data_IF_138266015650
#
_entry.id   IF_138266015650
#
_cell.length_a   1.000
_cell.length_b   1.000
_cell.length_c   1.000
_cell.angle_alpha   90.00
_cell.angle_beta   90.00
_cell.angle_gamma   90.00
#
_symmetry.space_group_name_H-M   'P 1'
#
loop_
_entity.id
_entity.type
_entity.pdbx_description
1 polymer ?
#
# COMPACT_ATOMS: atom_id res chain seq x y z
N UNK A 1 -2.60 -16.53 -3.68
CA UNK A 1 -4.14 -16.43 -3.40
C UNK A 1 -5.44 -15.30 -4.26
N UNK A 2 -5.99 -15.76 -4.21
CA UNK A 2 -7.12 -14.92 -5.31
C UNK A 2 -8.39 -14.32 -4.16
N UNK A 3 -8.80 -13.50 -3.82
CA UNK A 3 -9.74 -13.21 -2.93
C UNK A 3 -10.54 -12.27 -4.07
N UNK A 4 -11.84 -11.91 -3.71
CA UNK A 4 -12.70 -11.26 -4.74
C UNK A 4 -13.08 -10.41 -3.06
N UNK A 5 -13.66 -10.79 -2.26
CA UNK A 5 -14.37 -10.06 -1.22
C UNK A 5 -13.56 -10.46 0.37
N UNK A 6 -12.45 -10.20 0.96
CA UNK A 6 -12.10 -10.81 2.24
C UNK A 6 -12.42 -9.48 3.15
N UNK A 7 -13.07 -9.79 4.53
CA UNK A 7 -13.29 -8.97 5.30
C UNK A 7 -11.64 -8.61 5.80
N UNK A 8 -11.21 -9.71 6.29
CA UNK A 8 -9.66 -9.81 6.62
C UNK A 8 -8.93 -10.99 5.90
N UNK A 9 -7.12 -10.42 5.60
CA UNK A 9 -6.66 -11.65 5.09
C UNK A 9 -5.26 -11.59 5.77
N UNK A 10 -5.04 -12.87 6.34
CA UNK A 10 -3.88 -13.25 7.50
C UNK A 10 -2.74 -13.01 6.23
N UNK A 11 -1.76 -12.46 6.82
CA UNK A 11 -0.62 -12.62 6.94
C UNK A 11 -0.32 -13.39 4.91
N UNK A 12 -0.36 -12.59 4.04
CA UNK A 12 -0.21 -13.03 2.60
C UNK A 12 1.60 -13.43 2.64
N UNK A 13 2.05 -14.72 2.26
CA UNK A 13 3.35 -14.85 1.65
C UNK A 13 3.42 -15.57 -0.10
N UNK A 14 4.35 -14.58 -0.58
CA UNK A 14 4.17 -15.03 -1.79
C UNK A 14 3.37 -14.09 -2.93
N UNK A 15 2.70 -14.76 -3.60
CA UNK A 15 1.52 -13.97 -5.01
C UNK A 15 0.07 -13.88 -4.10
N UNK A 16 -0.48 -12.83 -4.09
CA UNK A 16 -1.52 -12.40 -3.23
C UNK A 16 -2.23 -11.35 -4.66
N UNK A 17 -3.59 -11.80 -4.53
CA UNK A 17 -4.53 -10.62 -5.46
C UNK A 17 -5.93 -10.35 -4.57
N UNK A 18 -6.31 -9.50 -4.26
CA UNK A 18 -7.55 -9.10 -3.44
C UNK A 18 -7.86 -8.07 -3.86
N UNK A 19 -9.10 -8.14 -4.93
CA UNK A 19 -10.43 -6.92 -5.28
C UNK A 19 -11.13 -6.21 -4.19
N UNK A 20 -11.33 -6.73 -3.30
CA UNK A 20 -11.78 -5.67 -2.04
C UNK A 20 -11.29 -6.86 -0.30
N UNK A 21 -10.79 -6.34 0.24
CA UNK A 21 -10.29 -6.14 1.56
C UNK A 21 -10.61 -5.24 2.46
N UNK A 22 -11.00 -5.57 3.50
CA UNK A 22 -11.02 -4.38 4.72
C UNK A 22 -9.44 -4.18 5.40
N UNK A 23 -9.24 -5.30 5.34
CA UNK A 23 -8.19 -5.29 6.71
C UNK A 23 -6.45 -6.22 5.85
N UNK A 24 -5.45 -6.03 5.14
CA UNK A 24 -4.39 -6.58 5.03
C UNK A 24 -3.10 -6.45 5.91
N UNK A 25 -3.27 -7.61 7.01
CA UNK A 25 -2.40 -6.78 8.09
C UNK A 25 -0.66 -7.15 7.84
N UNK A 26 -0.73 -7.78 7.00
CA UNK A 26 0.92 -8.25 6.34
C UNK A 26 0.66 -8.80 5.21
N UNK A 27 1.39 -8.42 3.52
CA UNK A 27 2.12 -8.49 2.73
C UNK A 27 3.23 -8.72 2.56
N UNK A 28 3.97 -9.49 2.02
CA UNK A 28 5.29 -10.40 2.03
C UNK A 28 5.48 -10.92 0.80
N UNK A 29 6.34 -10.08 -0.55
CA UNK A 29 5.84 -10.35 -2.08
C UNK A 29 6.04 -10.07 -2.80
N UNK A 30 5.00 -10.28 -3.56
CA UNK A 30 4.20 -9.89 -5.01
C UNK A 30 2.19 -9.97 -4.34
N UNK A 31 1.72 -8.54 -4.29
CA UNK A 31 0.56 -8.02 -3.77
C UNK A 31 -0.18 -7.24 -4.91
N UNK A 32 -1.18 -7.50 -4.96
CA UNK A 32 -2.17 -6.50 -6.03
C UNK A 32 -3.40 -6.66 -5.33
N UNK A 33 -3.42 -5.12 -4.89
CA UNK A 33 -5.04 -5.06 -4.36
C UNK A 33 -5.46 -3.99 -4.76
N UNK A 34 -7.35 -3.80 -5.06
CA UNK A 34 -8.20 -2.91 -6.11
C UNK A 34 -8.65 -1.90 -4.55
N UNK A 35 -8.85 -2.46 -3.95
CA UNK A 35 -9.36 -1.64 -2.41
C UNK A 35 -8.93 -2.06 -1.22
N UNK A 36 -8.42 -2.07 -0.44
CA UNK A 36 -7.90 -1.88 0.98
C UNK A 36 -8.10 -0.71 1.62
N UNK A 37 -9.21 -1.36 3.08
CA UNK A 37 -9.34 0.03 4.24
C UNK A 37 -7.61 0.31 4.76
N UNK A 38 -7.26 -1.04 5.54
CA UNK A 38 -6.01 -1.05 6.02
C UNK A 38 -5.40 -1.80 5.47
N UNK A 39 -3.85 -1.30 4.99
CA UNK A 39 -2.49 -2.29 4.87
C UNK A 39 -1.46 -2.12 5.72
N UNK A 40 -1.14 -2.00 6.75
CA UNK A 40 -0.30 -1.51 8.31
C UNK A 40 1.09 -2.14 7.60
N UNK A 41 1.56 -3.29 7.23
CA UNK A 41 2.52 -3.47 6.56
C UNK A 41 2.57 -4.07 4.64
N UNK A 42 3.45 -3.46 4.19
CA UNK A 42 3.80 -4.41 2.95
C UNK A 42 4.82 -4.28 2.32
N UNK A 43 5.25 -5.43 2.30
CA UNK A 43 7.57 -5.86 1.61
C UNK A 43 7.16 -6.27 0.53
N UNK A 44 7.63 -5.70 -0.37
CA UNK A 44 8.32 -6.65 -1.46
C UNK A 44 7.34 -5.94 -2.62
N UNK A 45 7.18 -5.87 -3.54
CA UNK A 45 6.22 -5.73 -4.54
C UNK A 45 4.63 -5.13 -4.43
N UNK A 46 4.32 -4.12 -4.27
CA UNK A 46 3.06 -3.62 -3.86
C UNK A 46 2.39 -2.82 -4.69
N UNK A 47 1.15 -3.17 -5.28
CA UNK A 47 -0.08 -2.39 -6.26
C UNK A 47 -1.17 -2.45 -5.08
N UNK A 48 -1.11 -0.63 -4.93
CA UNK A 48 -2.77 -0.47 -4.48
C UNK A 48 -3.30 0.17 -5.06
N UNK A 49 -4.52 0.01 -5.59
CA UNK A 49 -5.50 1.39 -6.40
C UNK A 49 -5.61 2.43 -5.36
N UNK A 50 -6.74 1.80 -4.46
CA UNK A 50 -7.37 2.72 -2.88
C UNK A 50 -6.57 2.13 -2.10
N UNK A 51 -6.11 2.75 -0.85
CA UNK A 51 -6.00 2.68 0.29
C UNK A 51 -6.61 3.80 1.54
N UNK A 52 -7.47 3.71 2.42
CA UNK A 52 -7.38 4.20 3.34
C UNK A 52 -6.04 4.69 4.21
N UNK A 53 -5.26 3.73 5.18
CA UNK A 53 -4.24 3.62 5.45
C UNK A 53 -2.51 2.40 4.85
N UNK A 54 -2.19 3.13 5.08
CA UNK A 54 -0.98 2.20 4.94
C UNK A 54 0.48 3.05 5.42
N UNK A 55 0.60 2.10 6.86
CA UNK A 55 1.43 3.00 7.32
C UNK A 55 3.14 2.77 7.28
N UNK A 56 3.60 1.45 6.57
CA UNK A 56 4.35 0.98 6.54
C UNK A 56 4.67 0.48 5.13
N UNK A 57 5.39 1.21 3.95
CA UNK A 57 5.93 0.27 3.25
C UNK A 57 7.05 0.24 2.57
N UNK A 58 8.15 -1.29 2.35
CA UNK A 58 9.41 -1.51 1.96
C UNK A 58 9.46 -1.87 0.63
N UNK A 59 10.10 -1.60 -0.20
CA UNK A 59 10.24 -2.44 -1.12
C UNK A 59 9.74 -1.23 -2.22
N UNK A 60 9.18 -1.71 -3.39
CA UNK A 60 8.35 -1.20 -3.97
C UNK A 60 7.15 -1.47 -4.44
N UNK A 61 6.34 0.23 -4.03
CA UNK A 61 4.95 0.20 -4.06
C UNK A 61 4.20 1.23 -5.09
N UNK A 62 3.37 0.82 -5.55
CA UNK A 62 2.55 1.72 -6.38
C UNK A 62 1.10 1.97 -6.07
N UNK A 63 0.85 3.10 -5.25
CA UNK A 63 0.00 3.34 -5.09
C UNK A 63 -0.89 4.60 -5.93
N UNK A 64 -2.47 4.23 -6.01
CA UNK A 64 -2.86 5.42 -6.59
C UNK A 64 -3.49 6.27 -6.22
N UNK A 65 -4.19 6.30 -4.99
CA UNK A 65 -4.66 6.42 -3.81
C UNK A 65 -4.02 6.37 -2.62
N UNK A 66 -3.63 7.31 -1.46
CA UNK A 66 -3.51 6.61 -0.40
C UNK A 66 -3.87 7.99 0.55
N UNK A 67 -4.64 7.44 1.61
CA UNK A 67 -5.04 8.57 2.44
C UNK A 67 -4.20 9.29 3.22
N UNK A 68 -3.28 8.05 3.95
CA UNK A 68 -2.48 8.26 4.64
C UNK A 68 -0.68 7.16 4.53
N UNK A 69 -0.08 7.84 4.30
CA UNK A 69 1.16 7.16 4.30
C UNK A 69 2.23 7.66 5.19
N UNK A 70 2.17 7.41 6.58
CA UNK A 70 3.42 7.96 7.26
C UNK A 70 5.07 8.06 7.02
N UNK A 71 5.04 6.01 6.42
CA UNK A 71 6.87 5.81 5.93
C UNK A 71 6.69 5.36 5.02
N UNK A 72 7.68 5.16 3.89
CA UNK A 72 7.64 4.75 2.59
C UNK A 72 9.22 4.38 2.82
N UNK A 73 9.72 3.34 2.01
CA UNK A 73 11.26 2.74 2.02
C UNK A 73 11.64 1.96 1.32
N UNK A 74 12.38 2.67 -0.02
CA UNK A 74 12.58 2.07 -1.22
C UNK A 74 12.15 2.96 -2.29
N UNK A 75 11.09 1.87 -3.30
CA UNK A 75 10.74 2.70 -4.48
C UNK A 75 9.40 3.11 -4.67
N UNK A 76 8.76 4.13 -3.89
CA UNK A 76 7.51 4.53 -4.15
C UNK A 76 6.77 5.40 -5.33
N UNK A 77 5.94 4.85 -5.72
CA UNK A 77 4.92 5.82 -6.61
C UNK A 77 3.66 6.35 -6.33
N UNK A 78 3.21 7.23 -5.86
CA UNK A 78 2.20 7.88 -5.13
C UNK A 78 1.15 8.57 -6.42
N UNK A 79 0.00 8.31 -6.78
CA UNK A 79 -0.67 9.21 -8.11
C UNK A 79 -1.59 10.38 -6.79
N UNK A 80 -1.79 10.23 -6.05
CA UNK A 80 -2.67 10.82 -4.85
C UNK A 80 -1.61 10.13 -3.44
N UNK A 81 -1.89 11.38 -2.71
CA UNK A 81 -1.37 11.40 -1.41
C UNK A 81 -1.84 12.03 -0.09
N UNK A 82 -2.91 11.82 0.28
CA UNK A 82 -3.02 13.92 1.60
C UNK A 82 -1.86 13.52 2.22
N UNK A 83 -1.38 12.82 3.14
CA UNK A 83 -0.12 12.91 4.22
C UNK A 83 0.65 11.60 3.79
N UNK A 84 2.16 12.82 3.03
CA UNK A 84 3.14 11.60 3.38
C UNK A 84 4.68 11.89 3.91
N UNK A 85 4.62 12.22 5.72
CA UNK A 85 5.45 12.62 6.68
C UNK A 85 6.98 12.20 6.43
N UNK A 86 7.06 10.89 5.92
CA UNK A 86 8.21 10.25 6.03
C UNK A 86 8.39 9.40 4.42
N UNK A 87 9.33 9.73 3.66
CA UNK A 87 10.13 8.73 2.73
C UNK A 87 11.61 8.88 2.45
N UNK A 88 12.36 7.38 2.53
CA UNK A 88 13.57 6.97 2.51
C UNK A 88 13.98 6.06 1.14
N UNK A 89 14.32 6.62 0.11
CA UNK A 89 14.81 6.41 -1.02
C UNK A 89 14.01 7.09 -2.43
N UNK A 90 13.40 6.48 -3.12
CA UNK A 90 13.13 6.95 -4.64
C UNK A 90 11.52 7.28 -4.04
N UNK A 91 10.78 8.49 -4.02
CA UNK A 91 9.33 8.66 -3.82
C UNK A 91 8.92 9.70 -4.96
N UNK A 92 8.17 8.96 -5.95
CA UNK A 92 7.62 9.77 -6.79
C UNK A 92 6.04 10.06 -6.60
N UNK A 93 5.72 11.41 -6.11
CA UNK A 93 4.38 12.08 -5.91
C UNK A 93 4.01 12.47 -7.26
N UNK A 94 2.80 12.24 -7.30
CA UNK A 94 2.27 13.29 -8.55
C UNK A 94 1.51 14.81 -7.44
N UNK A 95 0.54 14.23 -6.60
CA UNK A 95 -0.19 15.00 -5.69
C UNK A 95 -0.08 14.68 -4.85
N UNK A 96 -0.22 15.66 -3.59
CA UNK A 96 0.17 15.70 -2.34
C UNK A 96 -0.60 16.74 -1.53
N UNK A 97 -1.26 16.42 -0.88
CA UNK A 97 -1.56 17.48 -0.35
C UNK A 97 -1.17 18.49 1.03
N UNK A 98 -0.46 17.12 1.89
CA UNK A 98 0.42 17.85 2.62
C UNK A 98 2.08 16.93 2.96
N UNK A 99 2.92 17.49 2.78
CA UNK A 99 4.08 16.62 2.87
C UNK A 99 4.80 17.71 4.14
N UNK A 100 5.16 16.65 4.64
CA UNK A 100 5.72 17.38 6.34
C UNK A 100 7.83 17.30 6.25
#
# INVERSE_FOLDING_TARGET
>A
MLCQYCLELPNSRGWCFATYCLELPYSRGWCYVTYCLELPYSRGWCYVTYCLELPYSRGWCYVTYCLELPYSRGWCYLTFCLELPYSRGWCYVTYCLELS
#
